data_IF_180141098393
#
_entry.id   IF_180141098393
#
_cell.length_a   1.000
_cell.length_b   1.000
_cell.length_c   1.000
_cell.angle_alpha   90.00
_cell.angle_beta   90.00
_cell.angle_gamma   90.00
#
_symmetry.space_group_name_H-M   'P 1'
#
loop_
_entity.id
_entity.type
_entity.pdbx_description
1 polymer ?
#
# COMPACT_ATOMS: atom_id res chain seq x y z
N UNK A 1 39.62 10.08 -14.00
CA UNK A 1 39.46 10.16 -12.54
C UNK A 1 38.21 9.40 -12.15
N UNK A 2 38.66 8.27 -11.50
CA UNK A 2 37.86 7.47 -10.78
C UNK A 2 37.83 8.51 -9.11
N UNK A 3 36.78 8.26 -8.44
CA UNK A 3 36.48 8.91 -6.97
C UNK A 3 37.39 7.69 -6.18
N UNK A 4 37.89 8.07 -4.78
CA UNK A 4 38.49 6.95 -4.15
C UNK A 4 37.32 6.22 -3.66
N UNK A 5 37.45 4.99 -3.21
CA UNK A 5 36.71 4.00 -2.80
C UNK A 5 35.47 4.66 -1.52
N UNK A 6 36.33 5.23 -0.94
CA UNK A 6 35.67 5.92 0.76
C UNK A 6 34.31 6.91 0.35
N UNK A 7 34.97 7.56 -0.98
CA UNK A 7 33.73 8.65 -1.52
C UNK A 7 32.76 8.38 -1.45
N UNK A 8 32.85 7.02 -2.60
CA UNK A 8 31.31 6.30 -2.92
C UNK A 8 30.65 5.83 -1.69
N UNK A 9 31.33 4.57 -1.15
CA UNK A 9 30.69 4.70 0.14
C UNK A 9 30.19 5.12 1.12
N UNK A 10 30.83 6.56 1.47
CA UNK A 10 30.14 7.78 1.76
C UNK A 10 28.85 8.14 1.01
N UNK A 11 29.05 7.87 -0.55
CA UNK A 11 27.91 8.82 -0.75
C UNK A 11 26.74 7.75 -1.01
N UNK A 12 27.02 6.36 -0.98
CA UNK A 12 25.75 5.21 -0.48
C UNK A 12 25.02 5.69 1.01
N UNK A 13 26.20 5.86 1.99
CA UNK A 13 25.48 6.09 3.43
C UNK A 13 24.30 7.43 3.67
N UNK A 14 24.67 8.42 2.56
CA UNK A 14 24.02 9.87 2.60
C UNK A 14 22.24 9.54 2.29
N UNK A 15 21.76 9.97 3.42
CA UNK A 15 20.23 9.76 3.47
C UNK A 15 19.61 11.09 2.94
N UNK A 16 18.10 10.87 3.35
CA UNK A 16 17.61 12.38 2.69
C UNK A 16 17.56 13.15 3.81
N UNK A 17 18.02 12.93 5.33
CA UNK A 17 17.86 13.45 6.63
C UNK A 17 19.52 14.60 6.52
N UNK A 18 20.40 13.89 5.44
CA UNK A 18 21.42 14.55 5.33
C UNK A 18 21.40 15.78 5.04
N UNK A 19 20.70 15.17 3.05
CA UNK A 19 19.80 16.44 1.98
C UNK A 19 19.12 17.61 3.11
N UNK A 20 18.05 17.31 3.82
CA UNK A 20 17.97 17.99 4.21
C UNK A 20 18.37 18.93 5.37
N UNK A 21 19.15 18.47 6.12
CA UNK A 21 19.74 19.48 7.14
C UNK A 21 20.88 20.54 5.80
N UNK A 22 21.47 19.89 4.82
CA UNK A 22 22.14 20.39 3.42
C UNK A 22 21.45 21.57 3.27
N UNK A 23 20.19 21.56 3.03
CA UNK A 23 19.67 22.28 2.07
C UNK A 23 18.72 23.59 3.15
N UNK A 24 18.00 23.16 4.41
CA UNK A 24 17.94 23.63 5.94
C UNK A 24 19.20 24.45 5.94
N UNK A 25 20.89 24.51 5.96
CA UNK A 25 21.54 25.16 6.69
C UNK A 25 22.15 26.49 4.65
N UNK A 26 21.98 26.24 3.66
CA UNK A 26 22.09 26.98 2.77
C UNK A 26 20.46 28.16 2.72
N UNK A 27 19.07 27.53 3.09
CA UNK A 27 18.55 28.29 3.12
C UNK A 27 18.33 29.28 4.40
N UNK A 28 19.48 29.24 6.00
CA UNK A 28 19.35 30.15 6.53
C UNK A 28 20.84 30.94 6.39
N UNK A 29 22.44 30.46 5.39
CA UNK A 29 22.99 30.96 4.92
C UNK A 29 22.11 32.13 3.61
N UNK A 30 21.02 31.43 2.70
CA UNK A 30 21.05 32.72 1.94
C UNK A 30 19.71 34.07 2.45
N UNK A 31 18.81 33.58 3.78
CA UNK A 31 18.67 34.81 5.07
C UNK A 31 19.27 35.67 5.25
N UNK A 32 20.71 34.85 5.85
CA UNK A 32 22.08 35.57 5.91
C UNK A 32 22.62 36.81 5.25
N UNK A 33 22.61 36.08 3.98
CA UNK A 33 22.63 36.90 2.93
C UNK A 33 22.12 38.10 2.67
N UNK A 34 20.90 38.08 2.54
CA UNK A 34 20.06 39.22 2.31
C UNK A 34 19.85 39.87 3.27
N UNK A 35 19.97 39.33 5.01
CA UNK A 35 20.11 40.19 5.76
C UNK A 35 21.54 41.81 5.94
N UNK A 36 22.58 40.89 5.65
CA UNK A 36 23.53 41.78 5.32
C UNK A 36 23.92 42.36 3.75
N UNK A 37 23.12 42.22 3.27
CA UNK A 37 22.98 43.10 1.74
C UNK A 37 22.23 43.76 1.77
N UNK A 38 21.09 43.69 2.55
CA UNK A 38 19.44 44.86 3.34
C UNK A 38 20.64 45.52 4.28
N UNK A 39 21.14 45.82 4.99
CA UNK A 39 21.96 46.46 5.45
C UNK A 39 23.28 47.05 5.20
N UNK A 40 23.84 46.55 4.05
CA UNK A 40 24.48 47.69 3.39
C UNK A 40 24.41 48.24 2.25
N UNK A 41 22.88 48.18 1.80
CA UNK A 41 22.12 48.60 1.20
C UNK A 41 21.67 50.12 1.12
N UNK A 42 21.64 50.17 2.81
CA UNK A 42 21.07 51.38 3.43
C UNK A 42 22.04 52.63 3.43
N UNK A 43 23.27 52.25 3.82
CA UNK A 43 24.55 53.07 3.97
C UNK A 43 25.22 53.29 2.65
N UNK A 44 25.07 52.71 1.15
CA UNK A 44 25.62 52.31 0.21
C UNK A 44 25.00 53.96 -0.67
N UNK A 45 26.02 54.56 -1.40
CA UNK A 45 25.72 55.92 -1.65
C UNK A 45 25.77 55.65 -3.07
N UNK A 46 26.55 54.70 -3.90
CA UNK A 46 26.90 54.73 -5.52
C UNK A 46 25.63 53.51 -5.73
N UNK A 47 24.82 54.57 -7.05
CA UNK A 47 23.83 53.74 -7.69
C UNK A 47 24.23 52.74 -8.50
N UNK A 48 25.49 52.24 -8.68
CA UNK A 48 25.63 51.08 -9.53
C UNK A 48 25.57 50.00 -8.55
N UNK A 49 26.41 50.35 -7.09
CA UNK A 49 26.57 49.09 -6.20
C UNK A 49 25.13 49.27 -5.53
N UNK A 50 24.32 49.83 -5.55
CA UNK A 50 22.70 49.86 -4.84
C UNK A 50 22.54 48.43 -6.08
N UNK A 51 22.16 48.88 -7.21
CA UNK A 51 21.97 47.77 -8.03
C UNK A 51 22.34 46.53 -7.77
N UNK A 52 23.76 46.55 -7.94
CA UNK A 52 24.67 45.16 -7.75
C UNK A 52 23.77 44.37 -6.22
N UNK A 53 23.68 45.17 -5.23
CA UNK A 53 23.35 44.60 -4.06
C UNK A 53 21.47 44.43 -4.16
N UNK A 54 21.19 45.25 -4.55
CA UNK A 54 19.57 43.99 -4.95
C UNK A 54 19.40 43.26 -5.74
N UNK A 55 20.25 43.19 -6.96
CA UNK A 55 20.54 41.74 -8.04
C UNK A 55 20.49 40.79 -6.66
N UNK A 56 21.55 40.54 -5.84
CA UNK A 56 22.18 39.80 -4.97
C UNK A 56 21.00 39.32 -3.81
N UNK A 57 20.36 40.24 -3.33
CA UNK A 57 19.31 40.26 -2.54
C UNK A 57 18.24 39.34 -3.71
N UNK A 58 17.43 39.84 -4.53
CA UNK A 58 16.85 39.10 -5.32
C UNK A 58 16.82 37.49 -5.30
N UNK A 59 18.79 37.12 -5.80
CA UNK A 59 19.08 36.27 -5.89
C UNK A 59 18.86 35.27 -4.67
N UNK A 60 19.28 35.64 -3.72
CA UNK A 60 18.92 34.98 -2.45
C UNK A 60 18.07 34.93 -2.34
N UNK A 61 16.49 35.84 -2.65
CA UNK A 61 15.25 35.24 -2.17
C UNK A 61 15.06 34.33 -2.92
N UNK A 62 14.96 34.55 -4.36
CA UNK A 62 14.40 33.40 -4.77
C UNK A 62 15.51 31.61 -4.24
N UNK A 63 16.63 32.19 -3.94
CA UNK A 63 17.48 30.90 -3.45
C UNK A 63 16.48 29.95 -2.39
N UNK A 64 16.15 31.30 -1.57
CA UNK A 64 15.32 30.58 -0.45
C UNK A 64 13.95 29.96 -1.21
N UNK A 65 12.85 30.56 -2.04
CA UNK A 65 12.21 30.15 -2.27
C UNK A 65 12.01 28.50 -2.89
N UNK A 66 13.21 28.53 -3.38
CA UNK A 66 13.69 27.03 -4.28
C UNK A 66 14.02 26.26 -2.71
N UNK A 67 14.91 26.76 -2.24
CA UNK A 67 15.47 25.96 -1.40
C UNK A 67 13.83 25.41 -0.05
N UNK A 68 13.34 26.23 0.37
CA UNK A 68 11.91 26.16 0.84
C UNK A 68 10.84 24.75 -0.04
N UNK A 69 11.10 25.41 -1.21
CA UNK A 69 9.95 23.87 -1.58
C UNK A 69 10.43 22.75 -1.93
N UNK A 70 12.09 22.74 -2.07
CA UNK A 70 12.67 21.69 -1.53
C UNK A 70 12.80 21.18 -0.51
N UNK A 71 12.19 22.03 1.15
CA UNK A 71 12.25 21.27 2.16
C UNK A 71 11.52 20.72 2.26
N UNK A 72 10.28 21.40 1.96
CA UNK A 72 9.06 20.86 2.13
C UNK A 72 8.83 19.64 1.13
N UNK A 73 9.43 19.09 0.15
CA UNK A 73 9.46 18.23 -0.70
C UNK A 73 10.28 17.17 0.17
N UNK A 74 11.01 17.51 0.36
CA UNK A 74 11.90 15.90 1.21
C UNK A 74 11.16 15.47 2.75
N UNK A 75 11.01 16.53 3.24
CA UNK A 75 9.45 16.13 4.51
C UNK A 75 8.48 15.35 4.06
N UNK A 76 7.80 15.62 3.11
CA UNK A 76 6.62 14.89 2.30
C UNK A 76 7.34 13.72 1.87
N UNK A 77 8.27 13.45 0.92
CA UNK A 77 8.71 12.10 0.63
C UNK A 77 9.18 11.19 2.29
N UNK A 78 10.10 11.79 3.11
CA UNK A 78 10.44 10.81 4.65
C UNK A 78 8.99 11.11 5.26
N UNK A 79 7.76 11.54 5.25
CA UNK A 79 6.57 11.40 6.00
C UNK A 79 5.75 10.24 4.86
N UNK A 80 6.08 10.16 4.17
CA UNK A 80 5.23 8.95 3.03
C UNK A 80 6.09 7.27 3.37
N UNK A 81 7.47 7.23 3.21
CA UNK A 81 8.33 6.53 3.63
C UNK A 81 7.56 6.30 5.17
N UNK A 82 8.03 6.88 6.19
CA UNK A 82 7.58 6.33 7.68
C UNK A 82 6.21 5.76 7.55
N UNK A 83 5.30 6.35 6.97
CA UNK A 83 3.91 5.53 6.71
C UNK A 83 4.10 4.57 6.56
N UNK A 84 4.55 3.93 5.35
CA UNK A 84 4.93 3.18 4.42
C UNK A 84 5.47 1.84 5.41
N UNK A 85 6.48 1.96 5.98
CA UNK A 85 7.35 1.19 6.91
C UNK A 85 6.45 0.88 8.00
N UNK A 86 5.68 2.08 8.55
CA UNK A 86 4.79 1.28 9.82
C UNK A 86 3.37 0.80 9.05
N UNK A 87 3.49 0.57 8.09
CA UNK A 87 2.14 -0.48 7.70
C UNK A 87 2.86 -1.41 7.20
N UNK A 88 4.11 -1.88 6.59
CA UNK A 88 4.23 -3.07 6.03
C UNK A 88 4.11 -4.23 7.08
N UNK A 89 4.11 -4.25 8.56
CA UNK A 89 3.77 -4.96 9.31
C UNK A 89 2.61 -5.79 9.56
N UNK A 90 1.84 -4.92 9.41
CA UNK A 90 0.13 -5.03 9.20
C UNK A 90 0.03 -5.67 8.04
N UNK A 91 0.12 -5.36 6.63
CA UNK A 91 0.44 -5.75 5.56
C UNK A 91 0.90 -7.32 5.58
N UNK A 92 2.14 -7.47 6.18
CA UNK A 92 2.30 -8.84 6.22
C UNK A 92 1.51 -9.97 7.27
N UNK A 93 1.04 -9.30 8.10
CA UNK A 93 0.70 -9.99 8.99
C UNK A 93 -1.07 -10.40 8.51
N UNK A 94 -1.37 -9.20 7.83
CA UNK A 94 -2.87 -9.67 7.11
C UNK A 94 -2.49 -10.62 5.47
N UNK A 95 -1.06 -10.75 5.02
CA UNK A 95 -1.61 -11.53 4.35
C UNK A 95 -1.29 -13.09 4.73
N UNK A 96 -0.49 -13.49 5.55
CA UNK A 96 -0.19 -14.38 6.51
C UNK A 96 -1.93 -14.96 6.94
N UNK A 97 -2.76 -14.30 7.50
CA UNK A 97 -3.99 -14.58 7.91
C UNK A 97 -4.76 -15.00 6.83
N UNK A 98 -4.87 -14.38 5.33
CA UNK A 98 -5.29 -14.73 4.52
C UNK A 98 -4.65 -16.01 4.22
N UNK A 99 -3.44 -15.98 3.58
CA UNK A 99 -3.01 -17.43 3.62
C UNK A 99 -3.18 -18.65 4.05
N UNK A 100 -3.64 -18.51 5.85
CA UNK A 100 -4.02 -19.54 6.87
C UNK A 100 -5.51 -20.06 6.53
N UNK A 101 -6.27 -18.63 6.33
CA UNK A 101 -7.51 -19.14 5.75
C UNK A 101 -8.20 -19.63 4.44
N UNK A 102 -6.90 -19.93 3.92
CA UNK A 102 -7.16 -20.68 2.08
C UNK A 102 -6.59 -21.77 2.78
N UNK A 103 -5.85 -21.81 3.41
CA UNK A 103 -5.51 -23.62 3.63
C UNK A 103 -6.46 -24.07 4.26
N UNK A 104 -6.67 -23.35 5.13
CA UNK A 104 -8.11 -23.98 6.29
C UNK A 104 -9.75 -24.20 5.45
N UNK A 105 -10.01 -23.33 4.28
CA UNK A 105 -11.33 -24.11 3.61
C UNK A 105 -10.94 -24.87 2.74
N UNK A 106 -9.49 -24.65 1.62
CA UNK A 106 -9.03 -25.87 0.99
C UNK A 106 -8.77 -27.38 2.05
N UNK A 107 -8.36 -27.25 3.23
CA UNK A 107 -8.44 -28.69 3.97
C UNK A 107 -10.02 -28.63 3.84
N UNK A 108 -11.10 -28.36 4.49
CA UNK A 108 -12.18 -28.75 4.81
C UNK A 108 -12.90 -29.07 3.41
N UNK A 109 -13.04 -28.08 2.29
CA UNK A 109 -13.18 -28.68 0.91
C UNK A 109 -12.68 -30.27 0.72
N UNK A 110 -11.35 -30.33 0.79
CA UNK A 110 -10.90 -31.46 0.86
C UNK A 110 -11.50 -32.54 1.68
N UNK A 111 -11.73 -32.17 2.76
CA UNK A 111 -12.39 -33.52 3.69
C UNK A 111 -13.98 -33.81 3.51
N UNK A 112 -15.03 -32.64 2.94
CA UNK A 112 -15.94 -33.01 2.83
C UNK A 112 -16.24 -33.81 1.52
N UNK A 113 -15.23 -33.10 0.83
CA UNK A 113 -14.78 -34.66 -0.65
C UNK A 113 -15.21 -35.96 -0.38
N UNK A 114 -13.75 -35.86 0.48
CA UNK A 114 -14.01 -37.19 1.12
C UNK A 114 -14.96 -38.21 1.74
N UNK A 115 -15.95 -37.02 2.62
CA UNK A 115 -16.99 -37.62 3.45
C UNK A 115 -18.32 -37.83 2.22
N UNK A 116 -18.24 -36.79 0.98
CA UNK A 116 -19.31 -37.41 0.16
C UNK A 116 -18.97 -39.02 -1.09
N UNK A 117 -17.63 -39.27 -0.92
CA UNK A 117 -17.25 -39.89 -2.01
C UNK A 117 -17.64 -41.69 -0.94
N UNK A 118 -17.18 -41.34 0.03
CA UNK A 118 -17.71 -42.25 1.29
C UNK A 118 -18.86 -43.41 1.11
N UNK A 119 -19.42 -41.90 1.50
CA UNK A 119 -20.99 -41.97 1.76
C UNK A 119 -21.82 -42.50 -0.14
N UNK A 120 -21.33 -42.17 -0.88
CA UNK A 120 -22.00 -42.49 -2.00
C UNK A 120 -21.10 -44.33 -2.29
N UNK A 121 -20.59 -45.18 -1.91
CA UNK A 121 -20.39 -46.38 -1.33
C UNK A 121 -21.87 -47.03 -0.74
N UNK A 122 -21.87 -46.08 0.35
CA UNK A 122 -23.25 -47.19 0.87
C UNK A 122 -24.58 -46.73 0.71
N UNK A 123 -24.87 -46.03 -0.41
CA UNK A 123 -26.27 -45.41 -0.48
C UNK A 123 -26.78 -46.38 -1.97
N UNK A 124 -26.00 -47.35 -2.47
CA UNK A 124 -26.60 -47.87 -3.72
C UNK A 124 -28.36 -48.59 -2.99
N UNK A 125 -29.02 -48.73 -3.32
CA UNK A 125 -30.34 -49.15 -2.88
C UNK A 125 -29.65 -50.44 -3.38
N UNK A 126 -30.16 -51.81 -2.54
CA UNK A 126 -29.94 -53.47 -2.66
C UNK A 126 -31.19 -53.59 -3.35
N UNK A 127 -31.42 -54.32 -4.57
CA UNK A 127 -33.00 -54.50 -4.88
C UNK A 127 -33.28 -55.16 -4.13
N UNK A 128 -34.46 -54.76 -4.00
CA UNK A 128 -35.52 -55.79 -2.44
C UNK A 128 -36.85 -56.28 -3.81
N UNK A 129 -36.89 -57.49 -3.60
CA UNK A 129 -37.82 -58.64 -4.09
C UNK A 129 -39.19 -58.16 -3.49
N UNK A 130 -39.94 -57.27 -4.53
CA UNK A 130 -41.25 -57.36 -3.78
C UNK A 130 -41.99 -58.65 -4.59
N UNK A 131 -42.58 -59.28 -4.23
CA UNK A 131 -43.78 -60.67 -4.09
C UNK A 131 -44.74 -59.46 -4.51
N UNK A 132 -45.15 -59.23 -6.02
CA UNK A 132 -47.06 -59.38 -6.15
C UNK A 132 -47.39 -60.43 -6.13
N UNK A 133 -48.68 -60.64 -5.66
CA UNK A 133 -49.77 -61.44 -5.51
C UNK A 133 -51.03 -60.85 -6.22
N UNK A 134 -51.04 -61.16 -7.61
CA UNK A 134 -52.27 -60.55 -8.78
C UNK A 134 -53.23 -61.18 -7.74
N UNK A 135 -54.47 -60.46 -7.38
CA UNK A 135 -55.68 -61.13 -7.10
C UNK A 135 -56.93 -60.50 -8.80
N UNK A 136 -56.84 -61.66 -9.45
CA UNK A 136 -58.36 -61.99 -10.39
C UNK A 136 -59.46 -60.82 -9.39
N UNK A 137 -59.58 -59.33 -9.36
CA UNK A 137 -60.84 -58.81 -9.22
C UNK A 137 -61.84 -59.03 -10.27
N UNK A 138 -62.83 -60.37 -9.34
CA UNK A 138 -64.37 -60.59 -10.60
C UNK A 138 -64.95 -58.93 -10.85
N UNK A 139 -65.72 -58.39 -11.85
CA UNK A 139 -66.83 -57.23 -11.77
C UNK A 139 -68.12 -57.83 -11.48
N UNK A 140 -68.42 -57.16 -10.60
CA UNK A 140 -69.88 -57.51 -10.04
C UNK A 140 -70.57 -56.47 -10.62
N UNK A 141 -71.39 -57.52 -11.36
CA UNK A 141 -72.52 -56.37 -12.38
C UNK A 141 -73.56 -56.81 -11.41
N UNK A 142 -74.20 -55.56 -10.36
CA UNK A 142 -75.53 -55.79 -9.54
C UNK A 142 -76.34 -54.68 -10.10
N UNK A 143 -76.97 -54.29 -11.32
CA UNK A 143 -78.21 -53.14 -11.36
C UNK A 143 -79.36 -53.91 -10.54
N UNK A 144 -79.48 -52.32 -9.53
CA UNK A 144 -80.97 -52.24 -8.87
C UNK A 144 -81.12 -51.00 -8.77
N UNK A 145 -82.25 -50.55 -9.28
CA UNK A 145 -82.30 -49.40 -8.49
C UNK A 145 -83.63 -49.64 -7.62
N UNK A 146 -83.63 -48.77 -6.37
CA UNK A 146 -84.94 -48.15 -6.36
C UNK A 146 -85.32 -46.81 -5.88
N UNK A 147 -85.98 -46.00 -5.46
CA UNK A 147 -86.34 -44.51 -6.04
C UNK A 147 -86.77 -44.12 -4.75
#
# INVERSE_FOLDING_TARGET
MLFSDDVIEDAEAMGLEDELRRVQASNLIAAANIGRWGEALRDEENEERKKILRENIRGAEQAMDRNTARIESILRTMSQLAVTEAMLPKIEADTDFRRAATDKTRLECEKLGKELADDDDNDTPKPVAININVVDAKVRDDDSADA
#
